data_IF_786886119781
#
_entry.id   IF_786886119781
#
_cell.length_a   1.000
_cell.length_b   1.000
_cell.length_c   1.000
_cell.angle_alpha   90.00
_cell.angle_beta   90.00
_cell.angle_gamma   90.00
#
_symmetry.space_group_name_H-M   'P 1'
#
loop_
_entity.id
_entity.type
_entity.pdbx_description
1 polymer ?
#
# COMPACT_ATOMS: atom_id res chain seq x y z
N UNK A 1 -7.77 6.73 -15.45
CA UNK A 1 -6.62 7.26 -14.47
C UNK A 1 -7.12 6.23 -13.73
N UNK A 2 -6.98 4.96 -13.84
CA UNK A 2 -7.65 4.15 -13.16
C UNK A 2 -6.52 3.36 -12.89
N UNK A 3 -6.87 2.45 -11.81
CA UNK A 3 -6.13 1.23 -10.76
C UNK A 3 -4.72 0.85 -10.19
N UNK A 4 -3.94 1.80 -9.79
CA UNK A 4 -2.66 1.77 -9.37
C UNK A 4 -3.54 1.35 -7.43
N UNK A 5 -4.22 1.38 -7.36
CA UNK A 5 -4.80 1.37 -5.76
C UNK A 5 -5.09 -0.04 -5.26
N UNK A 6 -4.49 -1.00 -4.39
CA UNK A 6 -5.23 -2.24 -4.06
C UNK A 6 -5.40 -2.15 -2.47
N UNK A 7 -6.20 -3.05 -1.96
CA UNK A 7 -6.47 -3.16 -0.74
C UNK A 7 -6.92 -4.59 -0.36
N UNK A 8 -6.25 -5.14 0.63
CA UNK A 8 -6.57 -6.28 1.21
C UNK A 8 -6.68 -6.25 2.94
N UNK A 9 -7.83 -6.52 3.13
CA UNK A 9 -8.06 -6.13 4.44
C UNK A 9 -7.44 -7.78 4.95
N UNK A 10 -6.09 -7.31 6.21
CA UNK A 10 -5.62 -8.65 7.05
C UNK A 10 -6.31 -9.17 8.19
N UNK A 11 -7.28 -7.58 8.85
CA UNK A 11 -8.08 -8.03 10.01
C UNK A 11 -9.15 -7.18 9.68
N UNK A 12 -10.23 -7.10 10.45
CA UNK A 12 -11.60 -6.37 10.61
C UNK A 12 -10.77 -4.63 10.77
N UNK A 13 -10.04 -4.54 11.09
CA UNK A 13 -9.47 -3.09 10.80
C UNK A 13 -8.04 -2.65 10.64
N UNK A 14 -8.12 -3.57 9.37
CA UNK A 14 -6.22 -3.59 8.95
C UNK A 14 -6.68 -3.76 7.60
N UNK A 15 -6.05 -3.02 6.63
CA UNK A 15 -5.66 -3.36 5.51
C UNK A 15 -4.37 -3.33 4.49
N UNK A 16 -3.70 -4.13 3.84
CA UNK A 16 -2.41 -3.88 3.34
C UNK A 16 -2.50 -2.91 2.15
N UNK A 17 -2.41 -2.48 1.64
CA UNK A 17 -2.07 -1.17 0.42
C UNK A 17 -1.23 -1.45 -0.42
N UNK A 18 -1.39 -1.12 -1.70
CA UNK A 18 -0.52 -0.87 -2.54
C UNK A 18 -0.58 0.12 -3.52
N UNK A 19 0.37 1.32 -3.08
CA UNK A 19 -0.22 2.44 -4.20
C UNK A 19 0.84 4.10 -4.00
N UNK A 20 0.61 5.02 -4.07
CA UNK A 20 1.70 5.88 -4.35
C UNK A 20 1.32 6.60 -2.70
N UNK A 21 2.78 7.11 -1.85
CA UNK A 21 1.94 7.97 -0.74
C UNK A 21 2.40 9.01 -0.74
N UNK A 22 1.54 10.35 -0.22
CA UNK A 22 1.80 11.49 -0.41
C UNK A 22 3.13 11.74 0.35
N UNK A 23 3.59 13.13 0.08
CA UNK A 23 4.58 13.84 1.16
C UNK A 23 4.19 14.10 2.82
N UNK A 24 2.73 13.84 2.69
CA UNK A 24 2.26 14.51 4.08
C UNK A 24 1.77 13.51 4.82
N UNK A 25 1.62 12.04 3.93
CA UNK A 25 1.95 10.96 4.55
C UNK A 25 3.01 10.08 5.05
N UNK A 26 3.84 10.60 4.18
CA UNK A 26 5.12 9.69 4.36
C UNK A 26 5.82 10.66 5.68
N UNK A 27 5.63 11.55 6.04
CA UNK A 27 6.64 12.73 7.42
C UNK A 27 5.29 12.26 8.24
N UNK A 28 3.82 11.52 8.20
CA UNK A 28 3.39 11.23 9.36
C UNK A 28 4.21 9.63 9.70
N UNK A 29 4.79 9.05 8.64
CA UNK A 29 5.05 7.18 8.96
C UNK A 29 6.25 7.30 9.78
N UNK A 30 6.95 8.38 9.95
CA UNK A 30 9.03 8.51 10.37
C UNK A 30 9.59 7.57 9.59
N UNK A 31 9.01 7.01 8.36
CA UNK A 31 10.39 6.20 8.13
C UNK A 31 10.90 6.99 6.50
N UNK A 32 12.68 6.82 7.32
CA UNK A 32 13.44 7.62 6.51
C UNK A 32 13.41 7.40 5.08
N UNK A 33 13.12 5.93 4.61
CA UNK A 33 12.89 5.63 3.21
C UNK A 33 11.80 5.71 2.39
N UNK A 34 10.69 6.34 3.01
CA UNK A 34 9.42 7.11 2.62
C UNK A 34 9.03 8.74 2.51
N UNK A 35 9.53 9.02 1.15
CA UNK A 35 9.77 10.40 0.39
C UNK A 35 8.58 10.88 0.35
N UNK A 36 7.72 10.40 -0.24
CA UNK A 36 6.16 10.30 -0.68
C UNK A 36 6.80 10.54 -2.19
N UNK A 37 7.67 9.79 -2.81
CA UNK A 37 8.03 9.57 -4.11
C UNK A 37 8.15 7.83 -4.23
N UNK A 38 7.11 7.78 -5.58
CA UNK A 38 7.06 6.13 -5.94
C UNK A 38 5.58 5.74 -5.28
N UNK A 39 6.07 3.93 -5.56
CA UNK A 39 5.40 3.10 -4.63
C UNK A 39 5.82 2.63 -3.63
N UNK A 40 4.42 2.03 -2.65
CA UNK A 40 4.86 1.49 -1.13
C UNK A 40 4.20 0.73 -0.78
N UNK A 41 4.29 -0.42 -0.32
CA UNK A 41 3.34 -1.33 0.47
C UNK A 41 3.53 -0.52 1.72
N UNK A 42 2.08 -0.42 2.32
CA UNK A 42 1.39 -0.14 3.54
C UNK A 42 0.26 -0.51 4.28
N UNK A 43 0.26 -0.57 5.30
CA UNK A 43 -0.40 -0.89 6.80
C UNK A 43 -1.54 0.48 6.67
N UNK A 44 -2.62 0.46 6.46
CA UNK A 44 -3.73 1.53 6.98
C UNK A 44 -5.01 0.63 7.67
N UNK A 45 -5.34 1.33 8.79
CA UNK A 45 -6.37 0.69 9.71
C UNK A 45 -7.46 1.92 9.35
N UNK A 46 -8.47 1.14 8.78
CA UNK A 46 -10.05 1.69 9.03
C UNK A 46 -10.88 2.17 9.19
N UNK A 47 -10.07 1.98 11.08
CA UNK A 47 -10.80 3.23 11.95
C UNK A 47 -9.99 4.39 12.35
N UNK A 48 -9.01 4.49 11.65
CA UNK A 48 -8.07 5.76 11.51
C UNK A 48 -7.02 5.43 10.65
N UNK A 49 -7.63 5.90 9.03
CA UNK A 49 -6.87 6.10 8.28
C UNK A 49 -5.58 6.73 8.01
N UNK A 50 -5.34 7.53 9.05
CA UNK A 50 -3.98 8.16 8.96
C UNK A 50 -2.97 7.43 9.96
N UNK A 51 -3.71 6.39 10.59
CA UNK A 51 -2.35 5.81 11.39
C UNK A 51 -1.97 4.39 9.88
N UNK A 52 -0.99 5.19 9.37
CA UNK A 52 -0.54 4.76 7.62
C UNK A 52 0.92 4.41 8.47
N UNK A 53 0.95 2.57 8.55
CA UNK A 53 2.35 2.39 8.42
C UNK A 53 3.17 1.71 7.09
N UNK A 54 4.32 2.49 6.87
CA UNK A 54 4.84 1.96 5.62
C UNK A 54 5.67 0.69 5.59
N UNK A 55 5.39 -0.81 5.14
CA UNK A 55 6.43 -1.52 5.27
C UNK A 55 7.54 -1.46 4.22
N UNK A 56 7.23 -1.19 3.32
CA UNK A 56 8.32 -1.19 1.77
C UNK A 56 8.06 -0.54 1.17
N UNK A 57 9.19 0.33 0.33
CA UNK A 57 9.31 0.54 -0.75
C UNK A 57 9.63 -0.32 -2.15
N UNK A 58 8.81 0.08 -3.53
CA UNK A 58 9.16 -0.80 -4.67
C UNK A 58 10.27 0.12 -5.32
N UNK A 59 11.13 -1.14 -6.28
CA UNK A 59 12.28 -0.45 -6.76
C UNK A 59 11.53 -0.09 -7.91
N UNK A 60 10.08 -0.64 -8.18
CA UNK A 60 9.98 0.79 -9.50
C UNK A 60 8.64 0.36 -9.74
N UNK A 61 7.58 0.91 -10.75
CA UNK A 61 6.06 1.08 -10.90
C UNK A 61 6.06 -0.82 -11.34
N UNK A 62 6.41 -1.36 -12.47
CA UNK A 62 6.26 -3.15 -12.93
C UNK A 62 6.61 -3.61 -11.44
N UNK A 63 7.52 -3.40 -10.60
CA UNK A 63 7.13 -4.43 -9.56
C UNK A 63 5.96 -4.16 -8.80
N UNK A 64 5.62 -2.95 -8.17
CA UNK A 64 4.51 -2.52 -7.40
C UNK A 64 3.24 -3.14 -8.41
N UNK A 65 3.03 -2.96 -9.97
CA UNK A 65 1.67 -3.91 -11.13
C UNK A 65 2.05 -5.20 -10.69
N UNK A 66 2.92 -5.68 -10.89
CA UNK A 66 3.51 -7.19 -10.73
C UNK A 66 2.85 -7.37 -9.25
N UNK A 67 3.29 -7.22 -8.15
CA UNK A 67 3.21 -7.49 -7.20
C UNK A 67 1.03 -7.33 -6.78
N UNK A 68 0.58 -6.00 -7.21
CA UNK A 68 -0.81 -5.99 -6.98
C UNK A 68 -1.82 -6.77 -7.98
N UNK A 69 -1.16 -7.37 -9.25
CA UNK A 69 -1.76 -8.39 -10.22
C UNK A 69 -1.86 -9.96 -9.47
N UNK A 70 -0.19 -9.93 -8.81
CA UNK A 70 -0.59 -11.53 -7.70
C UNK A 70 -1.44 -11.07 -6.70
N UNK A 71 -1.50 -10.16 -5.56
CA UNK A 71 -2.40 -10.45 -4.74
C UNK A 71 -3.73 -10.18 -5.24
N UNK A 72 -4.29 -9.55 -6.40
CA UNK A 72 -5.49 -9.49 -6.71
C UNK A 72 -6.18 -10.77 -6.99
N UNK A 73 -4.83 -11.26 -8.17
CA UNK A 73 -5.08 -13.40 -8.28
C UNK A 73 -5.52 -14.08 -6.65
N UNK A 74 -4.29 -13.94 -5.91
CA UNK A 74 -4.69 -14.44 -5.00
C UNK A 74 -6.12 -14.29 -3.90
N UNK A 75 -6.84 -13.02 -3.89
CA UNK A 75 -8.22 -12.99 -3.62
C UNK A 75 -9.16 -13.55 -4.63
N UNK A 76 -9.28 -13.65 -5.84
CA UNK A 76 -9.48 -14.17 -6.64
C UNK A 76 -9.80 -16.34 -6.63
N UNK A 77 -8.80 -16.41 -6.29
CA UNK A 77 -8.66 -17.97 -5.64
C UNK A 77 -9.05 -18.49 -4.80
N UNK A 78 -9.36 -17.46 -3.61
CA UNK A 78 -9.79 -17.63 -1.87
C UNK A 78 -11.29 -17.27 -2.12
N UNK A 79 -11.93 -17.29 -3.30
CA UNK A 79 -13.27 -17.17 -3.10
C UNK A 79 -14.04 -18.58 -3.51
#
# INVERSE_FOLDING_TARGET
MEEYYFDVPLSNSRSICIGSVTVAEAAATGANFCDGLGYYLYLTDNDNPQATEVLARFASEEAAMRMTAMLKRLRLENR
#
